data_IF_253952868917
#
_entry.id   IF_253952868917
#
_cell.length_a   1.000
_cell.length_b   1.000
_cell.length_c   1.000
_cell.angle_alpha   90.00
_cell.angle_beta   90.00
_cell.angle_gamma   90.00
#
_symmetry.space_group_name_H-M   'P 1'
#
loop_
_entity.id
_entity.type
_entity.pdbx_description
1 polymer ?
#
# COMPACT_ATOMS: atom_id res chain seq x y z
N UNK A 1 -20.47 -4.29 11.22
CA UNK A 1 -20.94 -4.83 12.83
C UNK A 1 -23.02 -5.65 12.79
N UNK A 2 -23.17 -4.70 12.34
CA UNK A 2 -24.74 -5.37 11.63
C UNK A 2 -25.04 -6.42 11.45
N UNK A 3 -24.05 -6.40 9.82
CA UNK A 3 -24.11 -7.71 8.57
C UNK A 3 -23.80 -8.71 9.54
N UNK A 4 -22.82 -8.94 10.48
CA UNK A 4 -22.12 -10.12 11.33
C UNK A 4 -22.62 -10.78 12.74
N UNK A 5 -23.90 -9.45 12.78
CA UNK A 5 -24.62 -9.81 14.25
C UNK A 5 -26.05 -10.83 14.01
N UNK A 6 -26.07 -10.89 12.74
CA UNK A 6 -27.55 -11.23 12.48
C UNK A 6 -26.74 -12.52 11.68
N UNK A 7 -25.82 -13.08 10.79
CA UNK A 7 -24.65 -13.77 10.61
C UNK A 7 -24.98 -15.26 11.17
N UNK A 8 -25.51 -16.17 10.48
CA UNK A 8 -25.88 -17.25 11.00
C UNK A 8 -24.95 -18.60 10.83
N UNK A 9 -24.18 -18.54 9.59
CA UNK A 9 -22.97 -19.03 9.10
C UNK A 9 -21.89 -19.44 9.73
N UNK A 10 -20.87 -20.65 9.72
CA UNK A 10 -19.96 -20.78 10.70
C UNK A 10 -18.67 -19.57 9.97
N UNK A 11 -18.92 -19.15 8.53
CA UNK A 11 -18.36 -18.48 7.61
C UNK A 11 -18.81 -17.17 7.62
N UNK A 12 -17.88 -16.10 7.41
CA UNK A 12 -18.10 -14.81 7.10
C UNK A 12 -17.21 -14.33 6.09
N UNK A 13 -18.42 -14.35 4.88
CA UNK A 13 -17.54 -14.04 3.67
C UNK A 13 -18.33 -12.40 3.34
N UNK A 14 -17.19 -11.63 2.95
CA UNK A 14 -17.07 -10.03 2.20
C UNK A 14 -16.61 -10.02 0.96
N UNK A 15 -17.31 -8.83 0.39
CA UNK A 15 -16.86 -8.88 -0.89
C UNK A 15 -16.93 -6.96 -1.04
N UNK A 16 -16.43 -6.35 -1.96
CA UNK A 16 -16.29 -4.99 -2.34
C UNK A 16 -18.19 -5.06 -3.53
N UNK A 17 -18.68 -3.69 -3.59
CA UNK A 17 -19.45 -3.24 -4.23
C UNK A 17 -19.35 -3.33 -6.06
N UNK A 18 -18.01 -3.19 -5.83
CA UNK A 18 -17.18 -3.18 -6.88
C UNK A 18 -16.32 -3.91 -7.62
N UNK A 19 -16.74 -5.44 -7.36
CA UNK A 19 -15.90 -6.25 -7.86
C UNK A 19 -16.78 -7.66 -8.23
N UNK A 20 -16.75 -8.58 -9.16
CA UNK A 20 -17.40 -9.64 -9.67
C UNK A 20 -16.88 -10.77 -9.04
N UNK A 21 -17.31 -11.63 -8.02
CA UNK A 21 -17.30 -12.77 -7.74
C UNK A 21 -17.36 -14.16 -8.99
N UNK A 22 -16.19 -14.91 -9.20
CA UNK A 22 -16.59 -15.66 -9.97
C UNK A 22 -17.66 -16.96 -9.52
N UNK A 23 -18.62 -17.70 -10.42
CA UNK A 23 -19.23 -18.68 -9.96
C UNK A 23 -19.18 -19.71 -8.77
N UNK A 24 -17.58 -20.08 -8.73
CA UNK A 24 -17.17 -20.76 -7.83
C UNK A 24 -16.00 -20.40 -6.45
N UNK A 25 -16.57 -18.98 -6.58
CA UNK A 25 -15.94 -17.56 -5.07
C UNK A 25 -15.77 -18.80 -3.84
N UNK A 26 -16.87 -18.72 -3.58
CA UNK A 26 -17.37 -19.33 -2.27
C UNK A 26 -17.26 -20.68 -2.14
N UNK A 27 -17.44 -21.66 -3.32
CA UNK A 27 -16.52 -23.26 -2.32
C UNK A 27 -15.40 -23.31 -2.91
N UNK A 28 -14.45 -22.42 -3.76
CA UNK A 28 -13.40 -22.52 -3.88
C UNK A 28 -12.49 -21.87 -2.24
N UNK A 29 -13.03 -20.87 -1.61
CA UNK A 29 -12.62 -20.52 0.02
C UNK A 29 -12.90 -21.31 0.97
N UNK A 30 -14.36 -22.00 0.57
CA UNK A 30 -14.61 -23.17 1.72
C UNK A 30 -13.43 -24.56 1.66
N UNK A 31 -13.13 -25.23 0.32
CA UNK A 31 -12.69 -25.40 0.10
C UNK A 31 -11.06 -25.83 0.54
N UNK A 32 -10.43 -24.33 0.42
CA UNK A 32 -9.24 -24.06 1.50
C UNK A 32 -9.14 -23.78 2.73
N UNK A 33 -10.59 -23.52 3.27
CA UNK A 33 -10.74 -23.38 4.85
C UNK A 33 -9.98 -24.72 5.42
N UNK A 34 -10.27 -25.44 5.13
CA UNK A 34 -9.51 -27.22 6.04
C UNK A 34 -8.38 -26.83 6.81
N UNK A 35 -8.09 -27.08 7.66
CA UNK A 35 -6.65 -26.89 8.79
C UNK A 35 -5.57 -28.21 7.80
N UNK A 36 -4.58 -27.62 7.92
CA UNK A 36 -3.12 -28.56 7.81
C UNK A 36 -2.95 -28.90 9.20
N UNK A 37 -1.85 -29.88 8.72
CA UNK A 37 -1.24 -30.16 10.33
C UNK A 37 -0.43 -28.56 10.89
N UNK A 38 -0.32 -28.24 11.94
CA UNK A 38 0.06 -27.41 12.50
C UNK A 38 -0.77 -25.93 12.13
N UNK A 39 -1.80 -25.88 11.25
CA UNK A 39 -2.79 -24.71 11.18
C UNK A 39 -4.04 -24.90 11.72
N UNK A 40 -4.61 -23.20 12.35
CA UNK A 40 -5.64 -22.94 13.02
C UNK A 40 -6.04 -21.97 11.94
N UNK A 41 -7.13 -22.29 10.58
CA UNK A 41 -7.27 -21.69 9.80
C UNK A 41 -8.53 -20.78 9.97
N UNK A 42 -8.65 -19.80 10.25
CA UNK A 42 -9.72 -18.59 10.85
C UNK A 42 -9.91 -17.61 10.09
N UNK A 43 -9.36 -17.87 8.85
CA UNK A 43 -9.79 -16.96 7.15
C UNK A 43 -9.21 -17.62 6.62
N UNK A 44 -9.59 -16.96 5.04
CA UNK A 44 -9.35 -17.04 4.13
C UNK A 44 -9.07 -16.28 2.96
N UNK A 45 -8.18 -15.91 2.09
CA UNK A 45 -8.12 -14.55 1.11
C UNK A 45 -8.11 -15.62 -0.15
N UNK A 46 -8.82 -14.95 -1.10
CA UNK A 46 -8.67 -15.47 -2.89
C UNK A 46 -7.82 -13.74 -3.37
N UNK A 47 -7.99 -14.80 -4.75
CA UNK A 47 -7.28 -13.35 -6.02
C UNK A 47 -7.99 -12.37 -6.32
N UNK A 48 -7.55 -11.18 -6.21
CA UNK A 48 -7.94 -10.46 -6.64
C UNK A 48 -7.88 -9.97 -8.30
N UNK A 49 -8.69 -10.06 -9.25
CA UNK A 49 -7.90 -9.34 -10.61
C UNK A 49 -8.67 -8.26 -11.12
N UNK A 50 -7.59 -7.43 -11.72
CA UNK A 50 -8.19 -6.02 -11.81
C UNK A 50 -8.22 -5.83 -13.01
N UNK A 51 -9.94 -5.63 -13.84
CA UNK A 51 -9.64 -5.31 -15.64
C UNK A 51 -8.72 -4.30 -15.37
N UNK A 52 -7.67 -4.45 -16.86
CA UNK A 52 -7.60 -3.53 -17.49
C UNK A 52 -8.15 -2.34 -18.40
N UNK A 53 -8.00 -0.93 -18.20
CA UNK A 53 -8.35 0.13 -18.72
C UNK A 53 -6.76 0.66 -19.74
N UNK A 54 -7.28 1.19 -20.92
CA UNK A 54 -6.00 2.01 -21.70
C UNK A 54 -5.33 3.22 -20.96
N UNK A 55 -6.07 3.51 -19.60
CA UNK A 55 -5.39 4.70 -18.69
C UNK A 55 -4.23 4.38 -18.35
N UNK A 56 -3.44 5.25 -17.48
CA UNK A 56 -2.00 4.97 -17.24
C UNK A 56 -2.48 4.57 -15.76
N UNK A 57 -3.24 4.48 -14.90
CA UNK A 57 -3.67 4.59 -13.79
C UNK A 57 -4.38 3.22 -13.83
N UNK A 58 -4.67 2.61 -14.81
CA UNK A 58 -5.20 0.84 -14.65
C UNK A 58 -3.60 0.32 -14.87
N UNK A 59 -2.98 0.93 -15.68
CA UNK A 59 -1.81 -0.01 -15.78
C UNK A 59 -0.67 0.14 -14.47
N UNK A 60 -0.70 1.00 -13.79
CA UNK A 60 -0.26 1.38 -11.94
C UNK A 60 -0.60 -0.13 -11.66
N UNK A 61 -2.28 0.45 -11.19
CA UNK A 61 -2.59 -0.84 -10.52
C UNK A 61 -2.63 -2.39 -11.27
N UNK A 62 -2.66 -2.92 -12.26
CA UNK A 62 -2.44 -3.63 -13.41
C UNK A 62 -1.21 -4.67 -12.95
N UNK A 63 -0.12 -3.60 -12.82
CA UNK A 63 1.42 -3.86 -12.65
C UNK A 63 1.56 -4.21 -11.73
N UNK A 64 1.36 -3.59 -10.45
CA UNK A 64 1.31 -3.77 -9.06
C UNK A 64 0.98 -5.18 -8.34
N UNK A 65 -0.38 -5.02 -8.51
CA UNK A 65 -1.43 -6.55 -8.79
C UNK A 65 -0.70 -7.97 -9.15
N UNK A 66 -0.02 -7.89 -10.74
CA UNK A 66 0.35 -9.20 -11.03
C UNK A 66 1.61 -9.41 -10.52
N UNK A 67 2.42 -8.38 -10.26
CA UNK A 67 3.64 -9.02 -8.79
C UNK A 67 3.10 -9.25 -7.78
N UNK A 68 1.97 -8.65 -7.03
CA UNK A 68 1.98 -9.67 -5.78
C UNK A 68 0.94 -10.54 -5.82
N UNK A 69 0.14 -11.42 -7.05
CA UNK A 69 0.00 -12.37 -6.84
C UNK A 69 0.12 -13.71 -7.34
N UNK A 70 1.41 -13.15 -7.78
CA UNK A 70 2.36 -14.63 -8.77
C UNK A 70 2.59 -15.68 -8.28
N UNK A 71 3.06 -15.85 -6.99
CA UNK A 71 3.42 -16.84 -5.77
C UNK A 71 3.36 -16.60 -4.18
N UNK A 72 2.24 -16.21 -4.49
CA UNK A 72 1.63 -16.10 -3.06
C UNK A 72 1.61 -17.29 -2.12
N UNK A 73 2.27 -17.67 -1.08
CA UNK A 73 2.38 -19.01 0.20
C UNK A 73 1.16 -19.23 0.40
N UNK A 74 0.65 -20.55 0.20
CA UNK A 74 -0.55 -20.60 1.74
C UNK A 74 -0.76 -19.80 2.72
N UNK A 75 0.35 -19.73 3.87
CA UNK A 75 0.18 -18.72 4.96
C UNK A 75 0.39 -17.54 4.13
N UNK A 76 -0.65 -16.57 4.50
CA UNK A 76 -0.26 -15.10 4.38
C UNK A 76 -0.57 -14.15 5.56
N UNK A 77 0.03 -13.16 5.70
CA UNK A 77 0.16 -11.77 6.88
C UNK A 77 -0.69 -10.77 6.11
N UNK A 78 -1.70 -11.02 5.10
CA UNK A 78 -1.97 -9.90 4.38
C UNK A 78 -3.29 -10.50 3.75
N UNK A 79 -4.16 -9.49 3.70
CA UNK A 79 -5.19 -10.27 2.90
C UNK A 79 -5.69 -9.31 1.96
N UNK A 80 -6.69 -9.51 1.21
CA UNK A 80 -7.29 -8.84 0.30
C UNK A 80 -8.89 -8.70 0.82
N UNK A 81 -9.23 -7.57 1.37
CA UNK A 81 -10.46 -7.09 1.49
C UNK A 81 -11.61 -7.39 0.45
N UNK A 82 -11.83 -7.45 -0.59
CA UNK A 82 -12.95 -7.83 -1.71
C UNK A 82 -12.95 -9.37 -1.74
N UNK A 83 -11.92 -10.12 -1.15
CA UNK A 83 -12.46 -11.83 -1.28
C UNK A 83 -11.68 -12.43 -0.19
N UNK A 84 -12.50 -12.16 0.78
CA UNK A 84 -12.42 -13.08 1.78
C UNK A 84 -13.10 -13.65 2.80
N UNK A 85 -12.68 -14.62 3.57
CA UNK A 85 -13.67 -15.60 4.29
C UNK A 85 -13.50 -15.52 5.84
N UNK A 86 -14.33 -15.35 6.99
CA UNK A 86 -13.53 -15.44 8.27
C UNK A 86 -14.33 -16.49 8.94
N UNK A 87 -13.84 -17.58 9.96
CA UNK A 87 -14.51 -18.07 10.93
C UNK A 87 -15.31 -16.92 11.57
N UNK A 88 -16.91 -17.32 11.72
CA UNK A 88 -17.89 -16.14 12.38
C UNK A 88 -17.21 -16.27 13.75
N UNK A 89 -17.37 -17.35 14.27
CA UNK A 89 -16.78 -17.36 15.89
C UNK A 89 -15.41 -16.76 16.24
N UNK A 90 -14.59 -16.43 15.37
CA UNK A 90 -13.22 -15.98 15.57
C UNK A 90 -13.22 -14.82 15.40
N UNK A 91 -13.82 -14.22 14.22
CA UNK A 91 -14.21 -12.99 14.11
C UNK A 91 -14.81 -12.45 15.21
N UNK A 92 -16.31 -12.88 15.84
CA UNK A 92 -16.75 -12.08 16.57
C UNK A 92 -15.38 -11.88 18.01
N UNK A 93 -15.43 -13.17 18.18
CA UNK A 93 -14.09 -12.99 19.31
C UNK A 93 -13.21 -11.64 19.49
N UNK A 94 -12.54 -11.27 18.57
CA UNK A 94 -11.62 -10.25 18.33
C UNK A 94 -12.10 -8.77 18.27
N UNK A 95 -13.51 -8.75 18.66
CA UNK A 95 -14.48 -7.84 18.27
C UNK A 95 -15.09 -6.82 17.10
N UNK A 96 -14.94 -7.84 15.33
CA UNK A 96 -15.44 -7.91 14.19
C UNK A 96 -14.83 -6.88 13.89
N UNK A 97 -15.64 -6.00 13.16
CA UNK A 97 -15.08 -4.52 12.02
C UNK A 97 -15.19 -3.32 13.41
N UNK A 98 -13.79 -2.57 13.64
CA UNK A 98 -14.68 -1.56 14.36
C UNK A 98 -14.92 -0.25 13.55
N UNK A 99 -15.95 0.10 13.42
CA UNK A 99 -16.55 1.46 13.08
C UNK A 99 -15.86 2.63 13.42
N UNK A 100 -15.04 2.71 14.51
CA UNK A 100 -14.09 3.75 14.25
C UNK A 100 -12.77 4.05 13.33
N UNK A 101 -12.67 2.61 12.91
CA UNK A 101 -11.30 2.60 11.93
C UNK A 101 -11.73 3.53 10.90
N UNK A 102 -10.67 4.16 10.36
CA UNK A 102 -11.23 5.20 9.21
C UNK A 102 -10.06 3.87 7.87
N UNK A 103 -10.17 3.29 6.92
CA UNK A 103 -10.03 2.72 6.00
C UNK A 103 -9.16 1.11 6.87
N UNK A 104 -9.39 0.34 5.97
CA UNK A 104 -7.85 -0.55 6.25
C UNK A 104 -8.46 -1.43 7.78
N UNK A 105 -9.66 -1.64 7.39
CA UNK A 105 -10.14 -2.30 8.53
C UNK A 105 -9.96 -3.83 8.63
N UNK A 106 -10.47 -4.05 7.58
CA UNK A 106 -10.21 -5.71 7.03
C UNK A 106 -8.37 -6.41 7.49
N UNK A 107 -7.48 -5.16 7.25
CA UNK A 107 -5.92 -5.73 7.76
C UNK A 107 -6.00 -5.57 9.41
N UNK A 108 -6.40 -4.55 10.00
CA UNK A 108 -6.54 -4.82 11.30
C UNK A 108 -7.00 -5.97 11.91
N UNK A 109 -8.44 -6.89 10.98
CA UNK A 109 -9.07 -7.45 11.78
C UNK A 109 -8.41 -8.78 11.50
N UNK A 110 -7.74 -9.14 10.33
CA UNK A 110 -6.29 -10.14 10.00
C UNK A 110 -5.27 -10.05 10.77
N UNK A 111 -4.84 -8.81 11.48
CA UNK A 111 -3.68 -8.89 12.59
C UNK A 111 -4.13 -9.32 13.65
N UNK A 112 -5.20 -9.41 14.40
CA UNK A 112 -5.82 -9.43 15.33
C UNK A 112 -6.11 -11.01 15.56
N UNK A 113 -6.55 -11.44 14.18
CA UNK A 113 -6.63 -12.88 14.33
C UNK A 113 -5.33 -14.00 13.97
N UNK A 114 -4.41 -13.47 13.58
CA UNK A 114 -3.25 -13.67 13.73
C UNK A 114 -2.66 -13.52 15.00
N UNK A 115 -2.87 -12.45 15.83
CA UNK A 115 -2.27 -12.08 16.98
C UNK A 115 -2.95 -13.48 18.21
N UNK A 116 -4.03 -13.53 17.98
CA UNK A 116 -5.04 -14.65 18.50
C UNK A 116 -4.99 -16.04 18.38
N UNK A 117 -3.38 -16.57 17.65
CA UNK A 117 -3.02 -17.48 16.57
C UNK A 117 -3.77 -18.54 15.98
N UNK A 118 -4.19 -17.39 14.96
CA UNK A 118 -5.06 -17.58 13.82
C UNK A 118 -4.03 -17.76 12.92
N UNK A 119 -4.37 -18.84 11.60
CA UNK A 119 -3.66 -19.02 10.57
C UNK A 119 -4.21 -18.59 9.35
N UNK A 120 -4.22 -17.12 8.17
CA UNK A 120 -4.77 -16.93 7.34
C UNK A 120 -4.23 -17.84 6.15
N UNK A 121 -5.16 -18.67 5.28
CA UNK A 121 -5.01 -19.07 4.25
C UNK A 121 -4.82 -18.07 2.98
N UNK A 122 -4.30 -17.78 2.19
CA UNK A 122 -4.04 -17.91 0.46
C UNK A 122 -4.79 -18.79 -0.25
N UNK A 123 -5.95 -18.59 -1.38
CA UNK A 123 -6.06 -19.19 -2.71
C UNK A 123 -6.02 -18.67 -3.41
N UNK A 124 -5.23 -19.41 -4.85
CA UNK A 124 -5.19 -18.67 -6.29
C UNK A 124 -6.69 -18.98 -6.72
N UNK A 125 -7.62 -19.94 -6.30
CA UNK A 125 -8.58 -20.86 -6.89
C UNK A 125 -10.25 -19.76 -6.90
N UNK A 126 -10.25 -18.95 -5.54
CA UNK A 126 -11.54 -18.14 -5.26
C UNK A 126 -10.69 -16.66 -5.96
N UNK A 127 -11.46 -16.19 -6.91
CA UNK A 127 -11.02 -15.51 -7.77
C UNK A 127 -12.88 -13.81 -7.86
N UNK A 128 -12.40 -12.98 -7.71
CA UNK A 128 -13.39 -12.14 -7.95
C UNK A 128 -12.41 -11.03 -8.98
N UNK A 129 -13.22 -9.92 -9.82
CA UNK A 129 -12.91 -9.67 -10.83
C UNK A 129 -13.19 -7.96 -10.39
N UNK A 130 -12.77 -7.02 -9.87
CA UNK A 130 -12.52 -6.01 -9.66
C UNK A 130 -12.94 -4.93 -10.78
N UNK A 131 -13.75 -4.10 -10.77
CA UNK A 131 -14.46 -3.37 -12.14
C UNK A 131 -13.40 -2.51 -11.93
N UNK A 132 -12.71 -2.07 -13.28
CA UNK A 132 -11.83 -0.83 -12.81
C UNK A 132 -12.43 0.41 -12.81
N UNK A 133 -12.32 1.35 -11.68
CA UNK A 133 -12.34 2.65 -11.32
C UNK A 133 -11.28 3.36 -12.28
N UNK A 134 -12.14 4.66 -13.14
CA UNK A 134 -11.22 5.36 -13.84
C UNK A 134 -11.07 6.74 -13.08
N UNK A 135 -10.43 7.74 -12.65
CA UNK A 135 -9.95 9.31 -12.36
C UNK A 135 -8.98 8.90 -11.55
N UNK A 136 -8.03 9.83 -11.68
CA UNK A 136 -7.23 10.55 -10.74
C UNK A 136 -7.82 11.08 -9.80
N UNK A 137 -8.24 11.75 -9.52
CA UNK A 137 -8.95 12.49 -7.86
C UNK A 137 -9.23 11.07 -7.21
N UNK A 138 -9.90 10.11 -7.45
CA UNK A 138 -10.44 8.90 -6.93
C UNK A 138 -9.28 8.04 -6.60
N UNK A 139 -7.97 7.92 -7.36
CA UNK A 139 -7.04 7.29 -7.30
C UNK A 139 -6.02 7.99 -6.33
N UNK A 140 -5.78 8.95 -6.29
CA UNK A 140 -5.04 10.17 -5.20
C UNK A 140 -5.81 10.01 -3.64
N UNK A 141 -7.28 9.74 -3.96
CA UNK A 141 -8.15 9.74 -3.17
C UNK A 141 -7.67 8.37 -1.83
N UNK A 142 -7.87 7.41 -3.02
CA UNK A 142 -7.75 6.08 -2.15
C UNK A 142 -6.25 5.64 -1.42
N UNK A 143 -5.48 5.86 -2.41
CA UNK A 143 -3.62 6.32 -1.69
C UNK A 143 -3.50 7.52 -0.49
N UNK A 144 -4.32 8.38 -0.17
CA UNK A 144 -4.11 9.15 1.00
C UNK A 144 -5.11 8.66 2.00
N UNK A 145 -6.04 7.66 1.57
CA UNK A 145 -6.63 7.22 2.95
C UNK A 145 -5.91 5.82 3.63
N UNK A 146 -5.39 5.19 2.67
CA UNK A 146 -4.17 4.07 2.66
C UNK A 146 -3.00 4.52 3.78
N UNK A 147 -2.56 5.83 3.24
CA UNK A 147 -1.40 6.34 3.96
C UNK A 147 -1.49 6.59 5.36
N UNK A 148 -3.12 7.29 5.34
CA UNK A 148 -3.38 7.55 6.95
C UNK A 148 -3.45 6.57 7.41
N UNK A 149 -4.34 5.56 7.32
CA UNK A 149 -4.71 4.07 7.75
C UNK A 149 -2.98 3.43 8.43
N UNK A 150 -2.23 3.79 8.10
CA UNK A 150 -0.70 2.96 7.51
C UNK A 150 -0.50 3.44 9.08
N UNK A 151 -0.36 4.63 9.00
CA UNK A 151 0.10 5.60 10.53
C UNK A 151 -0.17 4.23 11.55
N UNK A 152 -2.06 4.17 11.63
CA UNK A 152 -2.34 3.40 12.93
C UNK A 152 -1.99 2.31 13.00
N UNK A 153 -1.89 1.40 11.94
CA UNK A 153 -1.05 0.00 11.88
C UNK A 153 0.45 -0.17 12.47
N UNK A 154 1.46 0.72 11.59
CA UNK A 154 2.17 0.75 11.85
C UNK A 154 2.34 0.94 13.32
N UNK A 155 1.59 1.95 14.14
CA UNK A 155 2.10 2.46 15.83
C UNK A 155 1.63 1.10 16.46
N UNK A 156 0.34 0.66 15.76
CA UNK A 156 -0.45 -0.45 16.30
C UNK A 156 0.67 -1.82 16.83
N UNK A 157 1.17 -2.28 15.46
CA UNK A 157 1.25 -3.78 15.06
C UNK A 157 3.05 -3.48 14.72
N UNK A 158 3.83 -3.65 15.95
CA UNK A 158 5.25 -3.39 15.55
C UNK A 158 5.24 -5.04 15.11
N UNK A 159 6.55 -4.74 14.69
CA UNK A 159 7.28 -5.88 13.35
C UNK A 159 6.50 -6.60 12.79
N UNK A 160 5.41 -6.50 12.47
CA UNK A 160 4.83 -7.30 10.94
C UNK A 160 5.31 -6.87 9.95
N UNK A 161 5.73 -7.36 9.10
CA UNK A 161 6.08 -6.98 7.63
C UNK A 161 5.14 -6.74 6.82
N UNK A 162 4.01 -5.87 6.42
CA UNK A 162 3.34 -5.55 6.08
C UNK A 162 4.00 -4.96 4.64
N UNK A 163 3.33 -5.34 3.26
CA UNK A 163 3.82 -5.05 2.14
C UNK A 163 2.58 -4.11 1.52
N UNK A 164 2.25 -3.06 2.23
CA UNK A 164 1.11 -1.84 2.29
C UNK A 164 1.15 -1.57 0.95
N UNK A 165 2.83 -1.18 1.24
CA UNK A 165 3.30 0.15 0.58
C UNK A 165 3.30 -0.22 -0.82
N UNK A 166 3.93 -1.44 -1.28
CA UNK A 166 3.94 -1.83 -2.97
C UNK A 166 4.81 -1.25 -3.20
N UNK A 167 4.75 -0.82 -4.68
CA UNK A 167 5.45 0.48 -5.64
C UNK A 167 5.49 2.05 -4.87
N UNK A 168 4.75 2.01 -4.08
CA UNK A 168 4.47 3.60 -3.41
C UNK A 168 5.61 4.05 -2.60
N UNK A 169 6.55 3.07 -1.92
CA UNK A 169 7.29 3.62 -1.18
C UNK A 169 8.27 4.52 -1.99
N UNK A 170 8.47 4.24 -3.24
CA UNK A 170 8.97 4.95 -4.14
C UNK A 170 9.42 5.90 -4.55
N UNK A 171 7.49 5.99 -4.30
CA UNK A 171 7.08 7.72 -4.55
C UNK A 171 6.81 8.37 -3.62
N UNK A 172 6.47 7.93 -2.35
CA UNK A 172 6.69 8.69 -1.49
C UNK A 172 7.68 9.30 -1.40
N UNK A 173 9.24 8.87 -1.29
CA UNK A 173 10.47 10.18 -1.47
C UNK A 173 10.51 11.13 -2.76
N UNK A 174 9.63 10.71 -3.75
CA UNK A 174 9.80 11.33 -4.99
C UNK A 174 9.82 12.96 -4.58
N UNK A 175 8.97 13.57 -3.96
CA UNK A 175 9.17 15.01 -3.36
C UNK A 175 10.23 15.58 -3.00
N UNK A 176 9.91 15.02 -1.67
CA UNK A 176 11.78 15.25 -0.60
C UNK A 176 12.88 14.80 -1.83
N UNK A 177 13.33 13.68 -1.85
CA UNK A 177 14.79 13.63 -2.64
C UNK A 177 14.47 15.05 -3.88
N UNK A 178 13.21 15.27 -4.76
CA UNK A 178 13.43 16.62 -5.48
C UNK A 178 13.83 17.94 -4.86
N UNK A 179 12.92 17.85 -3.73
CA UNK A 179 13.38 18.98 -3.20
C UNK A 179 15.05 19.10 -2.61
N UNK A 180 15.48 17.94 -1.99
CA UNK A 180 17.27 18.14 -1.89
C UNK A 180 17.96 18.17 -2.96
N UNK A 181 17.53 17.45 -4.61
CA UNK A 181 18.25 17.92 -5.34
C UNK A 181 18.40 19.03 -5.94
N UNK A 182 17.03 19.61 -5.97
CA UNK A 182 17.07 21.41 -6.30
C UNK A 182 17.95 22.14 -5.14
N UNK A 183 17.99 21.57 -4.08
CA UNK A 183 19.09 22.43 -2.62
C UNK A 183 20.08 22.43 -3.27
N UNK A 184 20.45 21.26 -3.36
CA UNK A 184 21.62 20.65 -3.84
C UNK A 184 22.67 21.10 -5.07
N UNK A 185 22.13 20.95 -5.95
CA UNK A 185 21.82 22.00 -7.16
C UNK A 185 21.74 23.57 -6.98
N UNK A 186 21.00 23.69 -6.19
CA UNK A 186 21.28 25.71 -6.09
C UNK A 186 22.56 25.86 -5.08
N UNK A 187 22.44 25.07 -4.26
CA UNK A 187 23.98 25.59 -3.76
C UNK A 187 25.32 25.17 -4.02
N UNK A 188 25.07 24.40 -5.17
CA UNK A 188 26.57 24.01 -5.95
C UNK A 188 26.51 25.04 -6.81
N UNK A 189 25.34 25.66 -7.52
CA UNK A 189 25.80 26.87 -8.84
C UNK A 189 25.68 27.93 -7.80
N UNK A 190 25.62 27.92 -6.39
CA UNK A 190 25.97 29.33 -5.76
C UNK A 190 27.49 29.56 -5.89
N UNK A 191 28.05 28.17 -4.83
CA UNK A 191 29.51 27.97 -4.59
C UNK A 191 30.14 28.61 -6.03
N UNK A 192 29.94 27.80 -7.33
CA UNK A 192 30.46 27.91 -8.57
C UNK A 192 30.13 29.45 -8.89
N UNK A 193 28.90 30.04 -8.42
CA UNK A 193 28.96 31.75 -8.77
C UNK A 193 30.19 32.71 -8.04
N UNK A 194 30.87 32.27 -7.14
CA UNK A 194 31.57 32.42 -5.97
C UNK A 194 32.81 32.69 -6.67
N UNK A 195 33.19 31.96 -7.74
CA UNK A 195 34.33 32.04 -8.16
C UNK A 195 34.11 33.36 -9.67
N UNK A 196 35.48 33.51 -9.85
CA UNK A 196 36.08 34.13 -10.89
C UNK A 196 35.38 34.36 -12.59
N UNK A 197 36.36 33.03 -12.73
CA UNK A 197 36.19 32.02 -13.77
C UNK A 197 35.91 30.69 -13.53
N UNK A 198 35.52 30.16 -14.63
CA UNK A 198 34.83 28.68 -14.57
C UNK A 198 35.63 27.66 -15.10
N UNK A 199 36.70 26.95 -14.41
CA UNK A 199 37.79 26.25 -14.75
C UNK A 199 37.44 24.73 -13.97
N UNK A 200 38.62 24.04 -14.55
CA UNK A 200 38.62 22.66 -13.76
C UNK A 200 38.62 22.60 -12.25
N UNK A 201 39.09 23.43 -11.48
CA UNK A 201 39.35 23.74 -10.37
C UNK A 201 37.94 24.12 -9.29
N UNK A 202 37.79 25.23 -9.83
CA UNK A 202 36.11 25.82 -9.44
C UNK A 202 35.10 24.72 -9.50
N UNK A 203 35.20 23.80 -10.51
CA UNK A 203 34.43 23.40 -10.46
C UNK A 203 34.42 21.99 -9.90
N UNK A 204 35.34 21.69 -9.25
CA UNK A 204 36.03 20.36 -8.77
C UNK A 204 35.36 21.28 -6.82
N UNK A 205 35.99 22.35 -6.57
CA UNK A 205 35.79 22.78 -5.58
C UNK A 205 34.56 23.35 -5.20
N UNK A 206 33.94 23.63 -5.93
CA UNK A 206 32.05 23.78 -5.56
C UNK A 206 31.79 22.35 -5.49
N UNK A 207 31.94 21.18 -5.70
CA UNK A 207 31.15 20.01 -5.47
C UNK A 207 32.12 19.60 -3.56
N UNK A 208 31.66 20.58 -2.62
CA UNK A 208 31.56 20.44 -1.56
C UNK A 208 31.11 19.44 -0.31
N UNK A 209 31.62 19.05 0.68
CA UNK A 209 31.13 17.92 1.34
C UNK A 209 29.54 18.30 1.56
N UNK A 210 29.03 19.36 2.10
CA UNK A 210 27.62 19.60 2.22
C UNK A 210 26.83 19.19 0.62
N UNK A 211 27.32 19.36 -0.71
CA UNK A 211 26.76 19.56 -1.58
C UNK A 211 26.51 17.29 -2.18
N UNK A 212 27.59 17.20 -1.58
CA UNK A 212 27.48 15.67 -2.27
C UNK A 212 27.04 15.05 -0.92
N UNK A 213 26.88 15.77 0.25
CA UNK A 213 25.95 14.88 1.41
C UNK A 213 24.29 14.90 0.85
N UNK A 214 23.69 16.57 0.50
CA UNK A 214 22.76 16.40 -0.13
C UNK A 214 22.09 15.66 -1.15
N UNK A 215 23.44 15.58 -1.91
CA UNK A 215 22.84 14.77 -3.69
C UNK A 215 22.89 13.06 -3.68
N UNK A 216 23.84 12.52 -2.38
CA UNK A 216 23.98 11.22 -2.16
C UNK A 216 22.59 10.05 -2.02
N UNK A 217 21.31 11.23 -1.43
CA UNK A 217 20.14 10.94 -1.05
C UNK A 217 19.20 10.19 -2.46
N UNK A 218 19.13 11.11 -3.02
CA UNK A 218 18.54 11.04 -4.77
C UNK A 218 19.36 10.23 -5.48
N UNK A 219 20.57 10.46 -5.19
CA UNK A 219 21.01 9.34 -6.61
C UNK A 219 21.14 8.06 -5.90
N UNK A 220 21.25 7.27 -4.70
CA UNK A 220 21.14 6.25 -4.39
C UNK A 220 19.25 5.43 -5.02
N UNK A 221 18.47 6.61 -4.45
CA UNK A 221 17.11 6.52 -4.82
C UNK A 221 16.39 6.27 -6.66
N UNK A 222 17.74 6.81 -7.14
CA UNK A 222 17.55 6.64 -8.58
C UNK A 222 17.36 5.64 -8.87
N UNK A 223 18.07 4.57 -8.63
CA UNK A 223 18.31 2.98 -8.78
C UNK A 223 16.54 2.36 -8.83
N UNK A 224 16.59 1.70 -7.83
CA UNK A 224 14.98 1.54 -7.26
C UNK A 224 14.27 2.49 -7.77
N UNK A 225 14.03 3.74 -8.33
CA UNK A 225 12.79 4.02 -8.85
C UNK A 225 13.00 3.61 -10.47
N UNK A 226 13.89 3.54 -11.07
CA UNK A 226 13.93 3.11 -12.62
C UNK A 226 13.79 1.38 -12.71
N UNK A 227 14.12 1.02 -11.84
CA UNK A 227 14.05 -0.68 -11.38
C UNK A 227 12.60 -0.63 -11.33
N UNK A 228 11.78 0.28 -10.94
CA UNK A 228 9.90 0.16 -10.30
C UNK A 228 9.36 -0.22 -11.63
N UNK A 229 8.41 -1.01 -11.73
CA UNK A 229 7.31 -1.04 -13.03
C UNK A 229 6.49 0.05 -13.45
N UNK A 230 6.43 1.53 -12.56
CA UNK A 230 5.61 2.32 -12.54
C UNK A 230 5.72 3.34 -13.94
N UNK A 231 4.83 3.60 -14.32
CA UNK A 231 4.57 4.42 -15.88
C UNK A 231 5.74 5.87 -15.32
N UNK A 232 6.54 5.79 -16.10
CA UNK A 232 7.33 7.35 -16.09
C UNK A 232 7.72 8.42 -17.50
N UNK A 233 6.96 7.83 -18.16
CA UNK A 233 7.14 8.26 -19.58
C UNK A 233 5.71 9.54 -19.73
N UNK A 234 6.24 10.41 -20.28
CA UNK A 234 4.75 11.72 -20.90
C UNK A 234 4.67 12.45 -19.57
N UNK A 235 4.71 13.82 -19.87
CA UNK A 235 4.02 14.84 -18.90
C UNK A 235 2.85 14.33 -17.84
N UNK A 236 2.18 13.85 -18.42
CA UNK A 236 1.07 13.59 -17.71
C UNK A 236 1.49 12.24 -16.09
N UNK A 237 2.07 11.69 -16.57
CA UNK A 237 2.49 10.31 -15.80
C UNK A 237 3.57 11.09 -14.66
N UNK A 238 4.37 11.96 -15.30
CA UNK A 238 5.32 12.94 -14.17
C UNK A 238 4.10 13.75 -13.16
N UNK A 239 3.13 14.29 -14.13
CA UNK A 239 2.10 15.30 -12.72
C UNK A 239 1.25 13.87 -12.00
N UNK A 240 1.31 12.59 -11.81
CA UNK A 240 0.73 11.89 -11.23
C UNK A 240 1.00 11.28 -10.35
N UNK A 241 3.30 11.18 -10.92
CA UNK A 241 3.45 10.70 -9.74
C UNK A 241 3.64 11.66 -8.38
N UNK A 242 4.09 13.15 -8.95
CA UNK A 242 4.36 14.17 -7.71
C UNK A 242 2.82 13.88 -7.13
N UNK A 243 1.56 14.37 -7.74
CA UNK A 243 0.66 14.36 -7.22
C UNK A 243 0.72 12.98 -5.97
N UNK A 244 0.69 11.73 -6.63
CA UNK A 244 0.55 10.88 -5.38
C UNK A 244 1.81 10.87 -4.42
N UNK A 245 2.86 11.29 -4.97
CA UNK A 245 4.03 11.73 -3.59
C UNK A 245 3.10 12.44 -2.16
N UNK A 246 2.53 13.32 -3.09
CA UNK A 246 2.28 14.66 -1.99
C UNK A 246 0.74 14.02 -1.23
N UNK A 247 0.48 13.35 -2.04
CA UNK A 247 -1.20 12.98 -1.27
C UNK A 247 -0.57 11.86 -0.38
N UNK A 248 0.41 10.87 -0.16
CA UNK A 248 0.96 10.21 0.62
C UNK A 248 1.76 10.43 1.62
N UNK A 249 2.22 11.87 1.64
CA UNK A 249 2.64 12.93 2.90
C UNK A 249 1.40 13.28 3.74
N UNK A 250 0.70 13.97 2.52
CA UNK A 250 -0.70 14.26 3.26
C UNK A 250 -1.63 13.30 4.20
N UNK A 251 -1.22 12.00 3.81
CA UNK A 251 -2.40 11.01 4.19
C UNK A 251 -1.36 10.43 5.93
N UNK A 252 -0.14 10.43 5.96
CA UNK A 252 0.90 10.15 6.98
C UNK A 252 0.41 11.54 8.00
N UNK A 253 0.53 12.66 7.65
CA UNK A 253 0.59 13.62 8.38
C UNK A 253 -0.92 13.97 9.24
N UNK A 254 -1.68 13.77 8.08
CA UNK A 254 -2.98 13.41 8.71
C UNK A 254 -2.98 11.93 9.88
N UNK A 255 -2.40 11.14 9.85
CA UNK A 255 -2.30 10.06 10.71
C UNK A 255 -1.79 9.81 12.05
N UNK A 256 -0.58 10.79 11.72
CA UNK A 256 -0.17 11.78 13.14
C UNK A 256 -1.00 12.40 14.01
N UNK A 257 -1.55 13.38 13.12
CA UNK A 257 -2.34 14.38 13.89
C UNK A 257 -3.39 13.38 14.37
N UNK A 258 -4.11 12.58 13.90
CA UNK A 258 -5.11 11.69 14.66
C UNK A 258 -5.03 10.55 15.78
N UNK A 259 -3.03 10.47 15.16
CA UNK A 259 -2.58 9.95 16.72
C UNK A 259 -2.45 10.54 17.76
N UNK A 260 -2.16 11.80 17.78
CA UNK A 260 -2.27 13.05 18.98
C UNK A 260 -3.55 13.51 19.45
N UNK A 261 -4.73 13.50 18.42
CA UNK A 261 -5.95 13.74 18.99
C UNK A 261 -6.80 12.54 19.42
N UNK A 262 -6.58 11.50 18.92
CA UNK A 262 -6.83 9.99 19.79
C UNK A 262 -8.32 10.04 18.62
N UNK A 263 -8.17 10.31 17.04
CA UNK A 263 -8.94 9.99 16.37
C UNK A 263 -9.08 8.89 15.55
N UNK A 264 -10.16 8.35 14.30
CA UNK A 264 -10.59 7.16 13.59
C UNK A 264 -9.66 6.29 14.15
N UNK A 265 -9.67 5.89 15.01
CA UNK A 265 -8.91 4.30 15.92
C UNK A 265 -7.49 4.42 15.99
N UNK A 266 -6.71 5.80 16.32
CA UNK A 266 -5.36 5.50 16.63
C UNK A 266 -5.49 5.91 17.96
#
# INVERSE_FOLDING_TARGET
MAALEIAKGDWFAITDIDVRPEANWIESLLDSSVSREGENVVAVTGRTVFGRSDDVISKIRSIEIESKYRSRPRRTNLANGPCSMFKTNELIAIGGFNPEWYHAEDMEVYLKLIEAGGTIVYTPYAVVNHVPETGLARFLNKRKRDARAHVRIHRRYRGVRHDFIGSSWVVLWLIPLSILTTVGIFQYLTNLSGYSEIDTQSIYESLTREVLLILILPLVWIGPFLKSNIPKKGLKAKLVLIAWSAVLWQGIILGYIDALFRRNGH
#
